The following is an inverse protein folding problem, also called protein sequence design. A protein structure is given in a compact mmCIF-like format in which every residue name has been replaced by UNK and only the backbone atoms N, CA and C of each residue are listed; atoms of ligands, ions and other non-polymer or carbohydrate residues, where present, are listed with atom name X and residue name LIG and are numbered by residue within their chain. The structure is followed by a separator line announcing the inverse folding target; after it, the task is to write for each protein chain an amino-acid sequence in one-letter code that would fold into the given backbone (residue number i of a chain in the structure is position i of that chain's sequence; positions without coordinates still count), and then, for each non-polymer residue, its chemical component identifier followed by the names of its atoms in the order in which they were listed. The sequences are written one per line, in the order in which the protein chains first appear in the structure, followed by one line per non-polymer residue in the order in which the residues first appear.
data_IF_743298948718
#
_entry.id   IF_743298948718
#
_cell.length_a   1.000
_cell.length_b   1.000
_cell.length_c   1.000
_cell.angle_alpha   90.00
_cell.angle_beta   90.00
_cell.angle_gamma   90.00
#
_symmetry.space_group_name_H-M   'P 1'
#
loop_
_entity.id
_entity.type
_entity.pdbx_description
1 polymer ?
#
# COMPACT_ATOMS: atom_id res chain seq x y z
N UNK A 1 -9.71 -3.75 22.59
CA UNK A 1 -10.52 -3.90 21.62
C UNK A 1 -11.24 -2.79 20.97
N UNK A 2 -10.18 -1.88 20.50
CA UNK A 2 -10.64 -1.01 19.84
C UNK A 2 -9.71 -1.59 17.68
N UNK A 3 -9.30 -3.19 17.31
CA UNK A 3 -9.10 -3.82 16.10
C UNK A 3 -9.78 -3.61 15.67
N UNK A 4 -11.10 -3.80 15.85
CA UNK A 4 -12.43 -4.09 15.24
C UNK A 4 -13.09 -3.30 13.86
N UNK A 5 -12.93 -1.84 14.37
CA UNK A 5 -13.81 -0.55 13.77
C UNK A 5 -12.75 -0.61 12.57
N UNK A 6 -12.17 -0.74 12.35
CA UNK A 6 -10.60 -0.44 11.38
C UNK A 6 -11.37 -1.12 10.14
N UNK A 7 -11.45 -1.79 9.86
CA UNK A 7 -11.70 -3.02 8.91
C UNK A 7 -12.60 -2.43 8.11
N UNK A 8 -13.78 -2.12 8.83
CA UNK A 8 -15.23 -1.90 8.11
C UNK A 8 -15.69 -0.62 7.42
N UNK A 9 -13.87 0.52 8.18
CA UNK A 9 -13.90 1.95 7.84
C UNK A 9 -13.43 1.92 6.32
N UNK A 10 -12.52 1.06 6.06
CA UNK A 10 -11.42 0.97 4.66
C UNK A 10 -12.52 -0.03 4.07
N UNK A 11 -12.85 -0.90 4.38
CA UNK A 11 -14.35 -1.55 3.19
C UNK A 11 -15.20 -0.07 2.43
N UNK A 12 -15.74 0.10 3.48
CA UNK A 12 -16.70 1.35 3.30
C UNK A 12 -16.27 2.39 2.14
N UNK A 13 -14.94 2.74 2.29
CA UNK A 13 -14.18 3.76 1.97
C UNK A 13 -14.08 3.35 0.07
N UNK A 14 -13.50 1.87 0.47
CA UNK A 14 -13.18 1.23 -0.51
C UNK A 14 -14.98 1.18 -1.77
N UNK A 15 -15.75 0.61 -1.16
CA UNK A 15 -17.62 0.91 -1.71
C UNK A 15 -17.73 2.42 -2.37
N UNK A 16 -17.36 3.15 -1.51
CA UNK A 16 -17.82 5.17 -1.79
C UNK A 16 -17.14 5.27 -2.49
N UNK A 17 -15.64 4.94 -2.73
CA UNK A 17 -14.87 5.36 -4.05
C UNK A 17 -14.81 4.68 -5.53
N UNK A 18 -16.42 3.52 -5.54
CA UNK A 18 -16.33 2.69 -6.89
C UNK A 18 -17.90 2.80 -7.27
N UNK A 19 -18.24 4.35 -6.89
CA UNK A 19 -19.53 5.33 -7.57
C UNK A 19 -19.52 5.74 -8.61
N UNK A 20 -19.89 5.37 -9.59
CA UNK A 20 -20.01 6.16 -11.00
C UNK A 20 -20.70 7.24 -11.19
N UNK A 21 -19.50 8.64 -11.28
CA UNK A 21 -19.93 9.54 -11.66
C UNK A 21 -20.02 10.01 -13.49
N UNK A 22 -21.29 9.74 -14.04
CA UNK A 22 -21.41 10.15 -15.37
C UNK A 22 -21.11 11.51 -15.88
N UNK A 23 -20.05 11.56 -16.71
CA UNK A 23 -19.43 12.40 -17.68
C UNK A 23 -19.35 12.48 -19.12
N UNK A 24 -19.12 13.15 -19.76
CA UNK A 24 -18.97 12.94 -21.13
C UNK A 24 -17.36 12.43 -21.63
N UNK A 25 -17.54 11.57 -22.27
CA UNK A 25 -15.99 10.50 -22.58
C UNK A 25 -15.04 11.29 -23.29
N UNK A 26 -14.06 11.07 -22.28
CA UNK A 26 -12.96 12.51 -22.37
C UNK A 26 -11.91 11.86 -23.70
N UNK A 27 -11.35 12.76 -24.63
CA UNK A 27 -10.66 12.47 -25.41
C UNK A 27 -9.67 11.07 -25.35
N UNK A 28 -9.23 10.96 -24.39
CA UNK A 28 -8.48 9.37 -24.16
C UNK A 28 -9.34 9.21 -23.44
N UNK A 29 -9.97 8.03 -23.30
CA UNK A 29 -10.33 7.52 -22.21
C UNK A 29 -10.01 6.49 -20.89
N UNK A 30 -8.70 6.86 -21.18
CA UNK A 30 -7.25 5.89 -20.04
C UNK A 30 -6.38 7.10 -20.10
N UNK A 31 -6.27 8.42 -19.57
CA UNK A 31 -5.02 8.75 -20.18
C UNK A 31 -4.23 8.57 -18.62
N UNK A 32 -2.67 8.81 -18.67
CA UNK A 32 -1.94 8.70 -17.89
C UNK A 32 -1.92 9.51 -17.16
N UNK A 33 -1.96 10.66 -16.76
CA UNK A 33 -2.75 11.59 -15.77
C UNK A 33 -3.90 11.67 -15.40
N UNK A 34 -4.94 10.84 -15.19
CA UNK A 34 -6.15 11.02 -14.90
C UNK A 34 -5.94 10.56 -13.37
N UNK A 35 -7.53 11.40 -13.22
CA UNK A 35 -7.84 11.17 -11.89
C UNK A 35 -8.06 9.22 -10.63
N UNK A 36 -7.94 8.31 -11.85
CA UNK A 36 -8.22 7.31 -11.90
C UNK A 36 -7.25 6.69 -11.38
N UNK A 37 -5.86 7.33 -12.35
CA UNK A 37 -4.37 6.49 -11.84
C UNK A 37 -4.04 7.57 -10.64
N UNK A 38 -4.46 8.68 -10.11
CA UNK A 38 -3.94 9.02 -8.82
C UNK A 38 -4.87 8.06 -7.95
N UNK A 39 -5.88 7.60 -7.81
CA UNK A 39 -6.52 6.35 -6.68
C UNK A 39 -5.97 4.87 -6.98
N UNK A 40 -5.51 4.52 -8.11
CA UNK A 40 -4.18 3.21 -7.81
C UNK A 40 -3.24 3.82 -7.22
N UNK A 41 -2.74 4.86 -7.80
CA UNK A 41 -1.27 5.50 -6.23
C UNK A 41 -1.40 5.27 -5.05
N UNK A 42 -2.68 6.16 -4.51
CA UNK A 42 -2.52 5.76 -3.60
C UNK A 42 -3.56 4.80 -3.14
N UNK A 43 -4.54 4.14 -3.43
CA UNK A 43 -4.54 2.97 -2.85
C UNK A 43 -2.57 1.56 -2.73
N UNK A 44 -2.64 1.73 -3.65
CA UNK A 44 -1.58 1.06 -3.40
C UNK A 44 -0.17 1.24 -2.90
N UNK A 45 0.08 2.72 -2.47
CA UNK A 45 0.76 2.95 -1.37
C UNK A 45 0.50 3.03 -0.02
N UNK A 46 -0.96 3.16 0.13
CA UNK A 46 -1.81 2.83 1.44
C UNK A 46 -1.74 0.87 1.41
N UNK A 47 -1.91 0.22 0.73
CA UNK A 47 -1.75 -1.49 1.29
C UNK A 47 0.09 -1.56 0.72
N UNK A 48 0.65 -1.05 0.17
CA UNK A 48 2.40 -1.19 0.28
C UNK A 48 2.37 -1.28 1.99
N UNK A 49 2.46 0.15 2.19
CA UNK A 49 2.82 0.42 3.91
C UNK A 49 1.93 0.20 4.87
N UNK A 50 0.43 0.06 5.05
CA UNK A 50 -0.13 -0.68 5.84
C UNK A 50 0.25 -2.74 6.14
N UNK A 51 0.67 -3.12 5.03
CA UNK A 51 1.13 -4.76 4.88
C UNK A 51 2.69 -4.45 5.42
N UNK A 52 3.75 -3.40 5.09
CA UNK A 52 4.50 -3.12 5.63
C UNK A 52 4.46 -2.86 7.34
N UNK A 53 3.95 -1.99 7.55
CA UNK A 53 3.46 -2.07 9.73
C UNK A 53 2.54 -3.19 10.25
N UNK A 54 1.35 -4.01 9.49
CA UNK A 54 1.04 -5.04 9.84
C UNK A 54 2.17 -5.76 10.01
N UNK A 55 2.95 -6.28 9.22
CA UNK A 55 4.11 -7.33 8.96
C UNK A 55 4.81 -7.14 10.44
N UNK A 56 5.41 -5.97 10.79
CA UNK A 56 6.10 -5.51 11.94
C UNK A 56 5.34 -5.53 13.53
N UNK A 57 3.60 -5.77 13.39
CA UNK A 57 3.25 -5.94 14.44
C UNK A 57 2.87 -7.01 14.37
N UNK A 58 2.99 -7.77 13.61
CA UNK A 58 2.87 -9.42 13.56
C UNK A 58 3.95 -10.34 13.88
N UNK A 59 5.83 -9.60 14.44
CA UNK A 59 6.43 -10.05 15.01
C UNK A 59 7.36 -10.69 13.77
N UNK A 60 7.15 -9.86 12.47
CA UNK A 60 7.81 -10.14 10.93
C UNK A 60 9.22 -9.67 11.16
N UNK A 61 10.19 -10.39 11.52
CA UNK A 61 11.32 -9.62 11.93
C UNK A 61 12.54 -9.07 10.94
N UNK A 62 13.53 -8.29 10.49
CA UNK A 62 13.63 -8.05 9.50
C UNK A 62 13.24 -6.62 8.48
N UNK A 63 13.87 -5.66 8.17
CA UNK A 63 12.92 -4.86 6.96
C UNK A 63 12.51 -5.43 5.77
N UNK A 64 13.86 -5.83 5.19
CA UNK A 64 13.93 -6.63 3.80
C UNK A 64 11.50 -7.78 3.80
N UNK A 65 11.87 -8.44 5.04
CA UNK A 65 10.97 -9.20 4.99
C UNK A 65 9.63 -8.52 4.69
N UNK A 66 9.55 -7.48 5.72
CA UNK A 66 8.63 -6.55 5.59
C UNK A 66 8.10 -5.62 4.29
N UNK A 67 9.21 -5.35 3.49
CA UNK A 67 9.24 -4.86 2.50
C UNK A 67 8.43 -5.52 1.47
N UNK A 68 9.01 -7.14 1.20
CA UNK A 68 8.54 -8.22 0.59
C UNK A 68 7.22 -8.58 0.67
N UNK A 69 6.38 -8.39 1.87
CA UNK A 69 5.05 -8.49 2.22
C UNK A 69 4.38 -7.31 1.86
N UNK A 70 5.51 -5.97 1.63
CA UNK A 70 4.03 -4.92 1.56
C UNK A 70 3.73 -5.02 0.16
N UNK A 71 5.12 -5.25 -0.57
CA UNK A 71 5.13 -5.35 -2.19
C UNK A 71 4.08 -6.41 -2.59
N UNK A 72 4.20 -7.32 -1.84
CA UNK A 72 3.48 -8.72 -2.62
C UNK A 72 2.17 -8.51 -2.34
N UNK A 73 1.45 -7.62 -1.40
CA UNK A 73 0.49 -7.48 -1.32
C UNK A 73 -0.07 -6.79 -2.14
N UNK A 74 0.38 -4.83 -2.18
CA UNK A 74 0.40 -4.07 -3.36
C UNK A 74 0.19 -4.64 -4.73
N UNK A 75 1.49 -4.87 -4.96
CA UNK A 75 1.34 -5.53 -6.57
C UNK A 75 0.87 -6.42 -7.12
N UNK A 76 0.73 -7.60 -5.71
CA UNK A 76 -1.16 -8.47 -6.03
C UNK A 76 -2.12 -7.94 -6.47
N UNK A 77 -2.38 -7.24 -5.29
CA UNK A 77 -3.89 -6.55 -5.80
C UNK A 77 -3.88 -5.64 -7.18
N UNK A 78 -2.94 -4.71 -7.10
CA UNK A 78 -2.94 -4.40 -8.54
C UNK A 78 -2.79 -5.54 -9.85
N UNK A 79 -2.46 -6.46 -9.92
CA UNK A 79 -1.97 -7.71 -10.80
C UNK A 79 -3.19 -8.57 -10.68
N UNK A 80 -3.64 -8.64 -9.65
CA UNK A 80 -5.06 -9.25 -9.36
C UNK A 80 -6.21 -8.80 -10.31
N UNK A 81 -6.68 -6.99 -10.48
CA UNK A 81 -7.55 -6.36 -10.48
C UNK A 81 -7.31 -6.48 -12.00
N UNK A 82 -6.26 -6.15 -12.95
CA UNK A 82 -6.42 -6.40 -14.05
C UNK A 82 -6.53 -7.49 -14.86
N UNK A 83 -6.19 -8.40 -14.73
CA UNK A 83 -6.40 -10.20 -14.47
C UNK A 83 -7.98 -10.30 -14.14
N UNK A 84 -9.04 -9.27 -13.43
CA UNK A 84 -10.45 -9.90 -13.08
C UNK A 84 -10.48 -9.05 -14.58
N UNK A 85 -9.76 -7.72 -14.51
CA UNK A 85 -10.70 -6.97 -15.39
C UNK A 85 -10.27 -7.56 -16.88
N UNK A 86 -9.43 -8.04 -17.36
CA UNK A 86 -9.55 -9.44 -18.77
C UNK A 86 -10.33 -10.39 -18.75
N UNK A 87 -10.68 -11.31 -17.59
CA UNK A 87 -11.78 -11.51 -17.28
C UNK A 87 -13.38 -11.09 -17.50
N UNK A 88 -13.01 -10.16 -18.32
CA UNK A 88 -14.67 -9.58 -17.90
C UNK A 88 -15.23 -8.42 -17.50
N UNK A 89 -14.17 -8.08 -15.91
CA UNK A 89 -14.98 -7.39 -14.15
C UNK A 89 -14.57 -5.78 -14.95
N UNK A 90 -13.82 -5.61 -15.90
CA UNK A 90 -13.95 -4.40 -16.02
C UNK A 90 -12.66 -3.93 -17.21
N UNK A 91 -12.01 -2.94 -17.46
CA UNK A 91 -11.29 -2.89 -18.90
C UNK A 91 -10.02 -2.92 -18.19
N UNK A 92 -8.97 -3.72 -18.68
CA UNK A 92 -7.55 -3.69 -18.04
C UNK A 92 -6.31 -2.76 -18.89
N UNK A 93 -6.02 -2.10 -18.12
CA UNK A 93 -4.54 -0.83 -18.47
C UNK A 93 -3.67 -1.19 -17.92
N UNK A 94 -2.67 -1.41 -18.78
CA UNK A 94 -0.84 -1.45 -18.36
C UNK A 94 -1.17 0.05 -17.37
N UNK A 95 -1.72 1.19 -17.65
CA UNK A 95 -1.55 2.58 -17.14
C UNK A 95 -1.69 2.16 -15.89
N UNK A 96 -2.96 1.80 -15.06
CA UNK A 96 -3.44 1.44 -13.60
C UNK A 96 -2.06 0.74 -13.02
N UNK A 97 -1.43 -0.67 -13.82
CA UNK A 97 -1.03 -0.96 -13.06
C UNK A 97 0.56 -0.46 -12.92
N UNK A 98 0.92 0.40 -13.95
CA UNK A 98 2.34 1.49 -13.49
C UNK A 98 2.02 2.26 -12.57
N UNK A 99 1.17 2.61 -12.58
CA UNK A 99 0.47 3.45 -10.86
C UNK A 99 0.51 2.78 -9.70
N UNK A 100 -0.15 1.52 -9.85
CA UNK A 100 -0.09 0.89 -8.55
C UNK A 100 1.36 0.42 -8.02
N UNK A 101 2.56 0.12 -8.80
CA UNK A 101 4.04 0.18 -8.72
C UNK A 101 4.25 0.93 -8.39
N UNK A 102 4.18 2.20 -8.91
CA UNK A 102 4.36 4.00 -8.38
C UNK A 102 4.22 4.26 -7.04
N UNK A 103 2.84 3.50 -6.58
CA UNK A 103 1.92 3.96 -5.27
C UNK A 103 2.95 2.78 -4.41
N UNK A 104 2.90 1.82 -4.97
CA UNK A 104 3.75 0.48 -3.83
C UNK A 104 5.34 0.59 -3.72
N UNK A 105 5.87 1.73 -4.55
CA UNK A 105 7.37 2.13 -4.29
C UNK A 105 7.61 3.14 -3.20
N UNK A 106 5.90 4.32 -3.38
CA UNK A 106 6.47 5.45 -2.42
C UNK A 106 5.77 4.72 -1.30
N UNK A 107 4.37 3.59 -1.23
CA UNK A 107 4.30 3.40 0.35
C UNK A 107 5.50 2.77 0.91
N UNK A 108 6.17 1.83 0.19
CA UNK A 108 7.18 1.03 1.05
C UNK A 108 8.40 1.53 1.47
N UNK A 109 8.87 3.19 0.86
CA UNK A 109 9.67 4.23 0.89
C UNK A 109 9.47 4.71 2.13
N UNK A 110 8.32 5.43 1.99
CA UNK A 110 7.38 5.88 3.52
C UNK A 110 7.85 5.03 4.41
N UNK A 111 7.25 3.76 4.42
CA UNK A 111 7.45 3.13 5.66
C UNK A 111 8.90 2.98 6.31
N UNK A 112 9.74 2.33 4.92
CA UNK A 112 11.12 2.39 5.42
C UNK A 112 11.59 3.63 6.18
N UNK A 113 11.37 4.75 5.68
CA UNK A 113 11.95 6.31 6.10
C UNK A 113 11.11 6.32 7.99
N UNK A 114 9.99 5.94 8.18
CA UNK A 114 9.85 5.85 9.33
C UNK A 114 10.30 4.68 10.15
N UNK A 115 10.33 3.73 9.61
CA UNK A 115 10.85 2.76 10.20
C UNK A 115 12.36 3.03 10.87
N UNK A 116 13.38 3.52 9.92
CA UNK A 116 14.96 3.76 10.42
C UNK A 116 14.55 5.28 11.31
N UNK A 117 14.09 5.86 10.70
CA UNK A 117 13.81 7.14 11.87
C UNK A 117 13.32 6.99 12.97
N UNK A 118 12.39 6.00 13.13
CA UNK A 118 11.85 5.46 14.95
C UNK A 118 12.40 4.59 15.76
N UNK A 119 13.12 3.83 14.66
CA UNK A 119 14.47 2.66 15.65
C UNK A 119 15.31 2.88 16.22
N UNK A 120 15.36 2.86 17.28
CA UNK A 120 16.70 3.24 18.37
C UNK A 120 17.90 2.62 17.56
N UNK A 121 18.35 3.70 17.51
CA UNK A 121 20.08 3.44 17.26
C UNK A 121 20.47 2.42 18.03
N UNK A 122 21.84 1.29 17.16
CA UNK A 122 22.19 0.23 17.95
C UNK A 122 23.22 0.76 19.38
N UNK A 123 23.79 2.01 19.08
CA UNK A 123 24.30 2.45 20.46
C UNK A 123 23.31 2.63 21.30
N UNK A 124 22.15 2.89 21.64
CA UNK A 124 21.42 3.03 22.32
C UNK A 124 21.34 1.78 23.25
N UNK A 125 21.56 0.61 22.78
CA UNK A 125 21.41 -0.74 23.19
C UNK A 125 22.70 -1.08 23.95
N UNK A 126 23.82 -0.21 23.64
CA UNK A 126 25.02 -0.97 24.47
C UNK A 126 25.21 0.14 25.96
N UNK A 127 24.62 1.18 26.03
CA UNK A 127 24.61 2.26 27.00
C UNK A 127 23.67 1.76 27.84
N UNK A 128 22.79 0.44 28.09
CA UNK A 128 22.09 -0.29 29.10
C UNK A 128 22.58 -1.04 30.02
N UNK A 129 23.79 -1.63 29.91
CA UNK A 129 24.32 -2.43 30.48
C UNK A 129 25.21 -2.25 31.88
N UNK A 130 24.30 -2.04 32.73
CA UNK A 130 24.72 -1.73 34.35
C UNK A 130 25.63 -2.35 34.76
N UNK A 131 26.62 -2.27 35.64
CA UNK A 131 27.43 -3.23 35.85
C UNK A 131 26.80 -3.79 36.98
N UNK A 132 27.46 -5.36 36.83
CA UNK A 132 27.24 -6.13 37.84
C UNK A 132 27.45 -6.05 39.06
N UNK A 133 26.59 -6.10 40.01
CA UNK A 133 26.62 -6.10 41.72
C UNK A 133 26.29 -7.30 42.03
#
# INVERSE_FOLDING_TARGET
MKRLLVAPAIVLAVILAALPVRADPPPDPDPFFGRDKALHFGFSAALAGGAYGASALYGLDGRANRVAVGMAVAIGAGYSKEILDACGFGTPSWRDFAWDLMGTAVGIGVSLALDYALSPSPAAKSGSMAPAR
#
